data_IF_408031441991
#
_entry.id   IF_408031441991
#
_cell.length_a   1.000
_cell.length_b   1.000
_cell.length_c   1.000
_cell.angle_alpha   90.00
_cell.angle_beta   90.00
_cell.angle_gamma   90.00
#
_symmetry.space_group_name_H-M   'P 1'
#
loop_
_entity.id
_entity.type
_entity.pdbx_description
1 polymer ?
#
# COMPACT_ATOMS: atom_id res chain seq x y z
N UNK A 1 -0.34 12.20 9.20
CA UNK A 1 -0.04 10.93 8.20
C UNK A 1 0.12 9.59 8.87
N UNK A 2 0.55 9.60 10.14
CA UNK A 2 0.55 8.31 10.87
C UNK A 2 -0.74 7.54 11.27
N UNK A 3 -1.64 9.15 11.59
CA UNK A 3 -2.99 8.36 12.29
C UNK A 3 -3.99 8.16 11.01
N UNK A 4 -3.74 8.65 9.63
CA UNK A 4 -4.83 8.47 8.78
C UNK A 4 -3.80 6.68 8.24
N UNK A 5 -2.56 6.30 8.43
CA UNK A 5 -2.33 4.93 8.43
C UNK A 5 -3.14 3.37 9.38
N UNK A 6 -3.41 4.13 10.70
CA UNK A 6 -3.94 3.45 11.55
C UNK A 6 -5.44 3.49 11.45
N UNK A 7 -5.95 4.54 10.82
CA UNK A 7 -7.28 4.57 10.93
C UNK A 7 -7.07 3.42 9.26
N UNK A 8 -6.83 3.80 8.19
CA UNK A 8 -7.25 2.70 7.31
C UNK A 8 -6.61 1.43 7.07
N UNK A 9 -5.56 1.14 7.18
CA UNK A 9 -4.64 -0.05 7.98
C UNK A 9 -4.57 -0.41 8.94
N UNK A 10 -4.96 -0.49 10.15
CA UNK A 10 -4.68 -0.67 11.33
C UNK A 10 -3.55 -0.32 12.20
N UNK A 11 -2.04 0.02 11.56
CA UNK A 11 -1.14 0.34 12.25
C UNK A 11 -0.36 1.42 11.29
N UNK A 12 1.05 1.56 11.83
CA UNK A 12 2.05 2.12 11.05
C UNK A 12 3.32 2.29 11.64
N UNK A 13 4.32 2.72 11.20
CA UNK A 13 5.47 2.43 11.60
C UNK A 13 6.15 3.75 11.89
N UNK A 14 6.62 4.61 12.82
CA UNK A 14 7.00 5.84 13.11
C UNK A 14 8.70 4.71 13.52
N UNK A 15 9.76 5.57 12.72
CA UNK A 15 11.12 5.21 12.86
C UNK A 15 11.67 6.60 13.97
N UNK A 16 12.89 6.46 14.79
CA UNK A 16 13.06 7.75 15.85
C UNK A 16 14.37 7.17 15.60
N UNK A 17 15.08 8.06 14.76
CA UNK A 17 16.63 7.79 15.08
C UNK A 17 17.23 9.50 15.26
N UNK A 18 18.42 9.07 16.18
CA UNK A 18 19.49 10.33 16.46
C UNK A 18 20.23 10.71 16.10
N UNK A 19 19.96 11.99 14.94
CA UNK A 19 20.68 12.39 13.96
C UNK A 19 21.20 13.89 14.53
N UNK A 20 22.53 13.77 14.72
CA UNK A 20 23.44 15.26 15.41
C UNK A 20 23.24 15.99 16.54
N UNK A 21 22.36 15.31 17.80
CA UNK A 21 22.20 15.23 18.75
C UNK A 21 20.53 15.75 19.02
N UNK A 22 19.78 15.75 17.34
CA UNK A 22 18.24 15.27 17.60
C UNK A 22 17.78 14.78 17.27
N UNK A 23 16.34 14.14 18.23
CA UNK A 23 15.51 12.95 17.41
C UNK A 23 15.00 13.53 16.20
N UNK A 24 14.77 12.23 15.46
CA UNK A 24 14.58 12.54 14.39
C UNK A 24 13.04 11.28 14.20
N UNK A 25 12.25 11.98 13.60
CA UNK A 25 11.00 11.03 13.66
C UNK A 25 10.77 10.80 11.85
N UNK A 26 11.16 9.59 11.57
CA UNK A 26 10.03 9.50 10.38
C UNK A 26 8.85 8.53 10.28
N UNK A 27 7.99 8.51 9.20
CA UNK A 27 7.34 7.75 9.23
C UNK A 27 7.14 7.31 7.75
N UNK A 28 7.55 5.68 8.19
CA UNK A 28 8.02 5.03 6.94
C UNK A 28 6.52 4.28 6.23
N UNK A 29 6.50 4.22 4.98
CA UNK A 29 5.49 3.86 3.90
C UNK A 29 5.16 2.25 4.21
N UNK A 30 3.50 1.84 4.78
CA UNK A 30 3.26 0.83 4.99
C UNK A 30 4.12 -0.37 4.15
N UNK A 31 3.69 -0.34 2.93
CA UNK A 31 4.32 -1.13 2.19
C UNK A 31 5.34 -1.03 1.46
N UNK A 32 6.14 -0.64 2.63
CA UNK A 32 7.45 -0.97 2.45
C UNK A 32 8.15 -1.63 3.86
N UNK A 33 6.97 -2.20 4.89
CA UNK A 33 7.32 -2.12 6.25
C UNK A 33 6.64 -3.60 6.50
N UNK A 34 7.60 -4.65 7.19
CA UNK A 34 7.38 -6.22 7.69
C UNK A 34 7.36 -6.09 9.03
N UNK A 35 6.23 -6.59 10.11
CA UNK A 35 6.71 -6.66 11.07
C UNK A 35 6.39 -7.95 11.76
N UNK A 36 7.39 -8.00 12.70
CA UNK A 36 7.52 -9.83 13.22
C UNK A 36 7.62 -9.42 14.65
N UNK A 37 7.16 -10.75 14.98
CA UNK A 37 7.45 -10.79 16.41
C UNK A 37 8.13 -11.96 16.97
N UNK A 38 9.27 -11.58 18.20
CA UNK A 38 10.18 -12.88 18.24
C UNK A 38 9.46 -14.28 19.53
N UNK A 39 7.93 -13.59 19.79
CA UNK A 39 7.51 -14.34 20.29
C UNK A 39 5.92 -14.35 20.00
N UNK A 40 5.46 -15.26 19.28
CA UNK A 40 3.82 -15.45 19.21
C UNK A 40 3.32 -14.66 20.16
N UNK A 41 2.21 -13.54 19.58
CA UNK A 41 1.59 -13.11 20.68
C UNK A 41 2.23 -11.97 21.80
N UNK A 42 3.62 -11.79 21.38
CA UNK A 42 4.62 -10.60 21.99
C UNK A 42 4.21 -9.40 21.44
N UNK A 43 5.03 -8.33 21.94
CA UNK A 43 5.16 -7.02 21.33
C UNK A 43 6.19 -7.23 19.49
N UNK A 44 6.10 -6.77 18.82
CA UNK A 44 6.02 -6.26 17.53
C UNK A 44 7.66 -5.85 17.89
N UNK A 45 8.68 -6.63 17.77
CA UNK A 45 10.16 -6.42 18.41
C UNK A 45 11.03 -6.25 17.15
N UNK A 46 10.78 -6.85 15.92
CA UNK A 46 11.32 -7.28 14.74
C UNK A 46 10.39 -6.15 13.50
N UNK A 47 11.58 -5.47 12.84
CA UNK A 47 10.99 -4.61 11.54
C UNK A 47 11.84 -5.48 10.45
N UNK A 48 11.47 -5.23 9.19
CA UNK A 48 12.00 -5.35 7.91
C UNK A 48 11.23 -4.24 7.32
N UNK A 49 12.12 -3.06 6.86
CA UNK A 49 12.00 -2.11 5.44
C UNK A 49 12.49 -2.66 4.20
N UNK A 50 11.60 -3.37 3.32
CA UNK A 50 12.08 -2.79 1.77
C UNK A 50 12.40 -1.89 1.41
N UNK A 51 12.88 -0.77 0.11
CA UNK A 51 13.28 -0.31 0.01
C UNK A 51 14.15 0.47 -1.16
N UNK A 52 14.01 1.17 -2.46
CA UNK A 52 15.15 1.59 -3.30
C UNK A 52 15.67 2.61 -2.97
N UNK A 53 16.88 2.76 -3.42
CA UNK A 53 17.78 3.57 -3.77
C UNK A 53 18.14 3.68 -5.19
N UNK A 54 18.70 4.79 -5.35
CA UNK A 54 19.33 4.44 -7.25
C UNK A 54 20.71 4.64 -6.23
N UNK A 55 21.76 3.97 -7.30
CA UNK A 55 22.98 3.97 -7.46
C UNK A 55 23.66 4.78 -6.38
N UNK A 56 23.80 6.19 -7.10
CA UNK A 56 24.50 7.37 -6.43
C UNK A 56 23.83 7.33 -4.80
N UNK A 57 23.01 7.50 -4.86
CA UNK A 57 22.30 7.80 -3.54
C UNK A 57 22.65 5.76 -2.50
N UNK A 58 22.52 5.00 -2.74
CA UNK A 58 23.59 3.70 -2.19
C UNK A 58 24.76 4.30 -1.67
N UNK A 59 25.63 4.50 -2.99
CA UNK A 59 27.07 5.08 -2.70
C UNK A 59 27.26 6.00 -2.23
N UNK A 60 26.36 7.19 -1.26
CA UNK A 60 26.52 8.22 -1.10
C UNK A 60 25.99 7.59 0.59
N UNK A 61 25.26 6.41 0.87
CA UNK A 61 24.71 5.85 2.10
C UNK A 61 25.58 4.99 2.67
N UNK A 62 26.28 4.40 1.62
CA UNK A 62 27.12 2.87 2.31
C UNK A 62 28.50 3.12 2.10
N UNK A 63 28.85 3.77 1.37
CA UNK A 63 30.24 4.11 0.80
C UNK A 63 30.84 3.04 -0.59
N UNK A 64 31.43 3.12 -1.13
CA UNK A 64 32.33 2.47 -2.46
C UNK A 64 31.92 0.86 -1.85
N UNK A 65 33.06 0.88 -0.77
CA UNK A 65 33.67 -0.56 -0.33
C UNK A 65 32.52 -1.51 -0.20
N UNK A 66 31.50 -0.78 0.68
CA UNK A 66 30.34 -1.53 1.19
C UNK A 66 29.65 -2.47 0.10
N UNK A 67 29.47 -1.41 -1.15
CA UNK A 67 28.16 -2.04 -1.84
C UNK A 67 28.92 -2.81 -3.61
N UNK A 68 27.95 -3.76 -3.97
CA UNK A 68 28.48 -4.63 -4.97
C UNK A 68 29.15 -3.94 -6.11
N UNK A 69 29.92 -4.38 -6.90
CA UNK A 69 30.53 -4.10 -7.87
C UNK A 69 29.19 -3.51 -9.06
N UNK A 70 28.30 -4.14 -8.78
CA UNK A 70 27.18 -4.00 -10.15
C UNK A 70 26.68 -2.34 -9.80
N UNK A 71 26.55 -2.13 -8.17
CA UNK A 71 26.00 -1.12 -7.98
C UNK A 71 27.12 0.09 -8.57
N UNK A 72 28.33 -0.30 -8.19
CA UNK A 72 29.25 0.82 -8.68
C UNK A 72 29.46 1.15 -10.11
N UNK A 73 29.16 -0.01 -10.99
CA UNK A 73 28.93 0.23 -12.46
C UNK A 73 27.83 1.12 -12.91
N UNK A 74 27.06 0.80 -12.30
CA UNK A 74 26.01 1.33 -12.38
C UNK A 74 25.66 2.81 -12.10
N UNK A 75 26.06 3.14 -11.03
CA UNK A 75 26.71 4.69 -10.42
C UNK A 75 27.79 4.93 -11.58
N UNK A 76 28.48 4.67 -12.08
CA UNK A 76 29.27 5.29 -13.33
C UNK A 76 28.38 5.65 -14.72
N UNK A 77 27.58 4.20 -14.89
CA UNK A 77 27.03 4.76 -16.34
C UNK A 77 25.43 4.49 -16.23
N UNK A 78 24.83 4.93 -15.31
CA UNK A 78 23.49 4.67 -14.79
C UNK A 78 23.07 5.16 -13.80
N UNK A 79 23.85 6.50 -12.93
CA UNK A 79 23.38 7.07 -11.59
C UNK A 79 22.07 7.21 -11.05
N UNK A 80 20.80 6.85 -12.23
CA UNK A 80 19.35 6.92 -11.47
C UNK A 80 19.30 5.59 -11.32
N UNK A 81 19.52 4.41 -11.77
CA UNK A 81 19.37 2.82 -11.48
C UNK A 81 18.60 2.64 -9.77
N UNK A 82 17.86 2.16 -9.93
CA UNK A 82 17.33 1.68 -8.85
C UNK A 82 17.62 0.96 -8.46
N UNK A 83 18.26 0.27 -7.16
CA UNK A 83 18.81 -1.10 -6.73
C UNK A 83 17.34 -0.85 -5.29
N UNK A 84 17.46 -2.88 -4.97
CA UNK A 84 16.45 -2.89 -3.83
C UNK A 84 17.17 -3.12 -2.56
N UNK A 85 17.03 -2.23 -1.31
CA UNK A 85 17.89 -2.65 -0.37
C UNK A 85 17.00 -2.87 0.91
N UNK A 86 16.99 -4.50 1.76
CA UNK A 86 16.42 -4.46 2.97
C UNK A 86 17.15 -4.32 4.29
N UNK A 87 16.25 -3.14 4.90
CA UNK A 87 16.76 -2.94 6.35
C UNK A 87 15.65 -4.30 7.41
N UNK A 88 16.51 -4.68 8.00
CA UNK A 88 16.54 -5.77 9.25
C UNK A 88 16.63 -5.01 10.64
N UNK A 89 15.67 -4.91 11.34
CA UNK A 89 15.85 -4.31 12.88
C UNK A 89 15.50 -5.19 13.39
N UNK A 90 16.35 -5.79 14.93
CA UNK A 90 15.56 -6.69 15.86
C UNK A 90 16.05 -7.13 16.60
N UNK A 91 16.27 -8.07 17.79
CA UNK A 91 16.74 -8.38 19.29
C UNK A 91 18.03 -8.75 18.58
N UNK A 92 18.87 -9.16 18.93
CA UNK A 92 20.06 -9.45 18.93
C UNK A 92 20.26 -10.43 19.87
N UNK A 93 20.43 -11.67 19.47
CA UNK A 93 20.42 -12.91 20.37
C UNK A 93 21.78 -13.19 21.58
N UNK A 94 22.47 -12.77 20.94
CA UNK A 94 24.18 -12.26 21.75
C UNK A 94 24.82 -11.17 21.53
N UNK A 95 24.56 -10.33 22.62
CA UNK A 95 24.44 -9.10 22.81
C UNK A 95 25.89 -8.94 24.21
N UNK A 96 26.75 -7.85 24.58
CA UNK A 96 27.66 -7.36 25.30
C UNK A 96 26.74 -6.21 26.33
N UNK A 97 26.42 -6.61 27.15
CA UNK A 97 25.74 -5.63 28.81
C UNK A 97 26.92 -4.54 28.27
N UNK A 98 26.41 -3.37 28.55
CA UNK A 98 27.09 -1.95 28.13
C UNK A 98 28.33 -2.04 27.29
N UNK A 99 28.19 -2.59 26.18
CA UNK A 99 28.85 -2.62 24.94
C UNK A 99 28.79 -1.22 24.46
N UNK A 100 29.65 -0.81 24.16
CA UNK A 100 29.79 0.76 23.23
C UNK A 100 29.44 0.37 21.53
N UNK A 101 30.23 -0.77 21.40
CA UNK A 101 30.08 -1.03 19.85
C UNK A 101 29.14 -1.72 19.02
N UNK A 102 28.90 -0.94 17.74
CA UNK A 102 27.47 -1.47 17.23
C UNK A 102 27.18 -2.71 16.72
N UNK A 103 28.16 -3.88 16.76
CA UNK A 103 28.24 -5.03 17.08
C UNK A 103 27.85 -5.67 18.71
N UNK A 104 27.72 -4.88 19.82
CA UNK A 104 27.72 -5.41 21.57
C UNK A 104 26.33 -4.87 21.70
N UNK A 105 25.65 -4.00 20.39
CA UNK A 105 24.17 -3.33 21.27
C UNK A 105 22.79 -4.77 21.34
N UNK A 106 22.20 -4.62 21.85
CA UNK A 106 21.15 -5.24 22.33
C UNK A 106 19.59 -5.33 21.32
N UNK A 107 19.50 -4.33 20.42
CA UNK A 107 19.26 -4.50 18.87
C UNK A 107 19.92 -4.19 17.61
N UNK A 108 20.34 -5.04 16.82
CA UNK A 108 20.90 -5.10 15.42
C UNK A 108 19.96 -4.58 14.53
N UNK A 109 20.99 -3.54 13.65
CA UNK A 109 20.19 -3.08 12.16
C UNK A 109 21.39 -3.71 10.95
N UNK A 110 20.61 -4.59 10.41
CA UNK A 110 21.36 -4.47 9.15
C UNK A 110 20.98 -4.16 7.91
N UNK A 111 21.47 -3.74 7.33
CA UNK A 111 21.24 -3.29 5.80
C UNK A 111 21.61 -4.28 4.37
N UNK A 112 20.89 -5.20 3.84
CA UNK A 112 21.02 -5.72 3.11
C UNK A 112 20.95 -5.76 1.03
N UNK A 113 21.86 -5.64 0.48
CA UNK A 113 21.55 -5.78 -0.73
C UNK A 113 20.86 -6.88 -1.19
N UNK A 114 19.41 -6.22 -2.14
CA UNK A 114 18.79 -8.03 -2.56
C UNK A 114 19.25 -8.80 -3.67
N UNK A 115 20.44 -8.03 -4.71
CA UNK A 115 20.49 -8.39 -5.83
C UNK A 115 21.79 -9.08 -5.71
N UNK A 116 22.78 -8.89 -4.60
CA UNK A 116 24.04 -9.46 -4.53
C UNK A 116 23.91 -10.56 -2.71
N UNK A 117 22.90 -10.23 -2.51
CA UNK A 117 22.59 -10.98 -1.17
C UNK A 117 23.65 -10.53 0.25
N UNK A 118 24.54 -9.34 -0.11
CA UNK A 118 25.50 -8.87 0.85
C UNK A 118 24.70 -7.91 1.59
N UNK A 119 25.56 -8.04 2.90
CA UNK A 119 25.38 -6.78 3.87
C UNK A 119 26.59 -6.39 3.81
N UNK A 120 25.89 -4.69 3.36
CA UNK A 120 26.25 -3.24 3.02
C UNK A 120 26.70 -2.88 4.20
N UNK A 121 25.57 -3.06 5.22
CA UNK A 121 25.83 -2.12 6.63
C UNK A 121 25.63 -2.96 8.05
N UNK A 122 25.99 -2.96 8.90
CA UNK A 122 25.60 -3.57 10.28
C UNK A 122 25.47 -2.68 11.43
N UNK A 123 24.77 -1.99 11.74
CA UNK A 123 24.96 -1.12 13.11
C UNK A 123 23.74 -1.81 14.40
N UNK A 124 24.29 -1.08 15.36
CA UNK A 124 22.45 -1.36 16.32
C UNK A 124 21.95 -0.11 17.17
N UNK A 125 21.48 -0.76 17.79
CA UNK A 125 20.90 0.27 18.79
C UNK A 125 20.72 -0.18 20.24
N UNK A 126 20.39 0.81 21.24
CA UNK A 126 20.32 0.48 22.40
C UNK A 126 18.67 0.19 23.19
N UNK A 127 18.18 1.06 22.46
CA UNK A 127 16.95 0.51 22.16
C UNK A 127 15.82 -0.14 21.22
N UNK A 128 14.99 -0.06 20.96
CA UNK A 128 14.78 -0.29 20.07
C UNK A 128 13.86 1.28 19.12
N UNK A 129 14.33 1.10 17.85
CA UNK A 129 14.28 2.03 17.51
C UNK A 129 13.12 2.95 16.34
N UNK A 130 12.08 1.74 17.00
CA UNK A 130 10.63 2.07 15.61
C UNK A 130 9.54 1.56 16.94
N UNK A 131 8.67 2.54 16.81
CA UNK A 131 7.45 2.09 17.30
C UNK A 131 6.22 1.88 16.07
N UNK A 132 5.73 0.99 17.04
CA UNK A 132 4.50 0.34 15.37
C UNK A 132 3.24 0.38 16.05
N UNK A 133 2.22 1.40 16.70
CA UNK A 133 0.93 1.54 16.96
C UNK A 133 0.38 0.53 16.21
N UNK A 134 -0.62 -0.12 16.85
CA UNK A 134 -1.93 -1.22 16.72
C UNK A 134 -3.23 -0.95 17.15
N UNK A 135 -3.87 -0.43 16.32
CA UNK A 135 -5.24 -0.32 16.51
C UNK A 135 -6.18 -1.19 17.04
N UNK A 136 -6.32 -2.30 16.41
CA UNK A 136 -7.19 -3.95 16.64
C UNK A 136 -5.82 -4.50 16.26
N UNK A 137 -5.22 -5.63 17.31
CA UNK A 137 -4.56 -6.70 17.27
C UNK A 137 -5.29 -7.87 16.81
N UNK A 138 -4.90 -8.64 15.58
CA UNK A 138 -5.32 -9.55 15.73
C UNK A 138 -4.24 -11.09 16.06
N UNK A 139 -5.29 -11.33 17.01
CA UNK A 139 -4.88 -12.90 17.64
C UNK A 139 -3.41 -13.54 16.74
N UNK A 140 -2.20 -13.94 17.11
CA UNK A 140 -1.24 -14.54 16.43
C UNK A 140 -1.21 -13.81 15.28
N UNK A 141 -0.75 -12.75 15.14
CA UNK A 141 -0.92 -11.67 13.97
C UNK A 141 0.24 -10.71 14.55
N UNK A 142 1.42 -10.01 13.97
CA UNK A 142 1.95 -8.92 14.20
C UNK A 142 1.49 -7.83 13.85
N UNK A 143 0.39 -7.70 12.93
CA UNK A 143 -0.19 -6.93 12.47
C UNK A 143 -1.59 -6.62 12.99
N UNK A 144 -2.71 -5.64 12.84
CA UNK A 144 -3.70 -5.12 13.34
C UNK A 144 -4.40 -4.92 12.07
N UNK A 145 -6.16 -4.64 12.49
CA UNK A 145 -7.03 -4.11 11.20
C UNK A 145 -7.47 -2.77 11.89
N UNK A 146 -7.19 -1.51 10.87
CA UNK A 146 -8.00 -0.28 10.97
C UNK A 146 -9.58 -0.11 11.07
N UNK A 147 -10.62 0.86 11.69
CA UNK A 147 -12.03 0.53 11.50
C UNK A 147 -12.33 0.74 9.89
N UNK A 148 -11.58 1.15 9.48
CA UNK A 148 -12.09 1.22 7.24
C UNK A 148 -12.08 0.36 7.14
N UNK A 149 -11.33 -1.04 7.70
CA UNK A 149 -11.21 -2.25 6.97
C UNK A 149 -12.83 -2.80 7.73
N UNK A 150 -13.20 -2.70 8.70
CA UNK A 150 -14.57 -3.34 9.16
C UNK A 150 -15.63 -2.66 8.55
N UNK A 151 -15.37 -1.25 8.11
CA UNK A 151 -16.49 -0.43 6.83
C UNK A 151 -15.81 -0.82 5.73
N UNK A 152 -15.20 -1.44 4.97
CA UNK A 152 -15.19 -1.60 4.13
C UNK A 152 -15.97 -2.28 3.34
N UNK A 153 -16.84 -3.72 3.82
CA UNK A 153 -18.01 -4.27 3.03
C UNK A 153 -18.89 -2.94 2.57
N UNK A 154 -19.45 -2.35 3.68
CA UNK A 154 -20.33 -1.29 3.86
C UNK A 154 -19.92 -0.34 3.04
N UNK A 155 -18.93 0.13 2.74
CA UNK A 155 -18.61 1.28 1.18
C UNK A 155 -17.91 0.65 0.35
N UNK A 156 -18.14 -0.64 0.06
CA UNK A 156 -18.01 -1.54 -1.04
C UNK A 156 -19.49 -1.42 -1.87
N UNK A 157 -20.52 -1.44 -0.52
CA UNK A 157 -22.00 -1.53 -0.84
C UNK A 157 -22.44 -0.48 -1.56
N UNK A 158 -22.20 0.81 -0.72
CA UNK A 158 -22.46 1.75 -1.38
C UNK A 158 -22.16 2.49 -2.44
N UNK A 159 -21.05 2.08 -2.83
CA UNK A 159 -20.64 2.73 -3.96
C UNK A 159 -21.32 2.10 -5.24
N UNK A 160 -21.75 0.71 -4.68
CA UNK A 160 -22.18 -0.34 -6.04
C UNK A 160 -23.70 0.22 -6.22
N UNK A 161 -24.83 0.71 -4.97
CA UNK A 161 -25.64 1.32 -5.06
C UNK A 161 -25.68 2.65 -5.78
N UNK A 162 -24.97 3.27 -5.89
CA UNK A 162 -24.88 4.95 -6.30
C UNK A 162 -23.88 4.81 -7.65
N UNK A 163 -23.25 3.56 -8.01
CA UNK A 163 -23.36 3.58 -9.47
C UNK A 163 -24.74 2.74 -10.24
N UNK A 164 -25.48 2.18 -9.44
CA UNK A 164 -26.82 1.50 -9.78
C UNK A 164 -27.42 3.08 -9.98
N UNK A 165 -27.38 4.04 -9.07
CA UNK A 165 -28.63 5.04 -8.71
C UNK A 165 -27.89 6.11 -10.31
N UNK A 166 -27.01 6.06 -10.67
CA UNK A 166 -26.19 7.12 -11.45
C UNK A 166 -26.58 6.42 -13.02
N UNK A 167 -26.58 5.15 -13.18
CA UNK A 167 -27.16 4.13 -14.52
C UNK A 167 -28.69 4.45 -14.66
N UNK A 168 -29.23 4.01 -13.29
CA UNK A 168 -30.59 4.34 -13.34
C UNK A 168 -31.19 5.85 -13.86
N UNK A 169 -30.62 7.02 -13.26
CA UNK A 169 -30.82 8.39 -13.48
C UNK A 169 -30.72 8.98 -15.07
N UNK A 170 -29.59 7.92 -15.32
CA UNK A 170 -29.07 8.28 -17.01
C UNK A 170 -30.05 7.44 -17.66
N UNK A 171 -30.82 6.56 -17.12
CA UNK A 171 -31.34 5.80 -18.22
C UNK A 171 -32.90 6.70 -18.29
N UNK A 172 -33.03 7.02 -16.95
CA UNK A 172 -34.53 8.04 -16.96
C UNK A 172 -34.38 9.38 -17.50
N UNK A 173 -33.23 9.86 -17.10
CA UNK A 173 -32.95 11.30 -18.28
C UNK A 173 -32.89 11.11 -19.90
N UNK A 174 -31.90 9.51 -20.40
CA UNK A 174 -32.23 9.37 -21.83
C UNK A 174 -33.28 9.42 -22.35
N UNK A 175 -34.20 8.78 -21.67
CA UNK A 175 -35.72 7.94 -22.07
C UNK A 175 -35.59 6.76 -22.28
N UNK A 176 -37.00 6.05 -22.96
CA UNK A 176 -37.00 5.21 -23.27
C UNK A 176 -37.86 5.40 -25.18
N UNK A 177 -37.17 5.03 -26.08
CA UNK A 177 -37.83 5.74 -27.31
C UNK A 177 -38.45 3.97 -27.51
N UNK A 178 -39.79 3.77 -28.21
CA UNK A 178 -40.56 2.70 -28.81
C UNK A 178 -40.51 3.07 -30.26
N UNK A 179 -39.79 2.25 -31.50
CA UNK A 179 -39.82 2.45 -32.46
C UNK A 179 -40.70 1.37 -32.93
N UNK A 180 -42.06 1.78 -34.31
CA UNK A 180 -42.88 0.53 -34.63
C UNK A 180 -42.14 0.02 -36.13
N UNK A 181 -42.05 -1.06 -36.15
CA UNK A 181 -41.62 -2.19 -37.45
C UNK A 181 -42.04 -1.93 -38.31
N UNK A 182 -42.15 -0.56 -39.09
CA UNK A 182 -43.03 -0.49 -40.29
C UNK A 182 -42.99 -0.62 -41.62
N UNK A 183 -41.70 -1.52 -41.51
CA UNK A 183 -40.58 -1.89 -42.78
C UNK A 183 -40.11 -0.43 -43.50
N UNK A 184 -40.18 0.21 -42.79
CA UNK A 184 -39.35 1.95 -43.84
C UNK A 184 -38.46 2.25 -42.77
N UNK A 185 -38.43 1.93 -41.85
CA UNK A 185 -37.31 2.29 -40.85
C UNK A 185 -36.55 1.36 -40.30
N UNK A 186 -35.28 0.84 -40.73
CA UNK A 186 -34.64 -0.36 -39.91
C UNK A 186 -34.46 0.20 -38.53
N UNK A 187 -35.14 -0.49 -37.87
CA UNK A 187 -34.62 -0.67 -36.17
C UNK A 187 -33.35 -0.44 -35.98
N UNK A 188 -32.40 -1.36 -36.21
CA UNK A 188 -31.29 -1.24 -35.85
C UNK A 188 -30.13 -0.29 -36.02
N UNK A 189 -30.58 0.60 -37.05
CA UNK A 189 -29.96 1.99 -37.58
C UNK A 189 -30.04 3.11 -36.43
N UNK A 190 -31.25 3.05 -35.46
CA UNK A 190 -31.49 3.91 -35.15
C UNK A 190 -31.00 4.06 -33.98
N UNK A 191 -29.88 5.00 -33.64
CA UNK A 191 -29.21 5.22 -31.87
C UNK A 191 -29.81 6.05 -31.67
N UNK A 192 -30.32 6.50 -30.59
CA UNK A 192 -30.24 7.38 -30.13
C UNK A 192 -29.03 7.27 -28.85
N UNK A 193 -28.56 8.61 -28.70
CA UNK A 193 -27.34 8.88 -27.80
C UNK A 193 -28.06 8.72 -26.10
N UNK A 194 -27.58 8.07 -25.72
CA UNK A 194 -28.01 7.55 -24.09
C UNK A 194 -29.48 6.92 -24.15
N UNK A 195 -30.13 6.80 -24.64
CA UNK A 195 -31.51 6.16 -24.77
C UNK A 195 -31.61 4.60 -25.45
N UNK A 196 -32.47 3.79 -24.73
CA UNK A 196 -33.36 2.65 -25.18
C UNK A 196 -33.87 2.50 -26.30
N UNK A 197 -33.44 1.95 -27.46
CA UNK A 197 -34.54 1.71 -28.58
C UNK A 197 -35.17 0.19 -28.60
N UNK A 198 -36.10 0.57 -28.25
CA UNK A 198 -37.52 -0.86 -28.33
C UNK A 198 -38.18 -0.84 -29.39
N UNK A 199 -38.04 -1.97 -30.26
CA UNK A 199 -38.87 -2.29 -31.60
C UNK A 199 -40.09 -3.02 -30.72
N UNK A 200 -40.81 -2.90 -31.38
CA UNK A 200 -42.79 -3.41 -30.86
C UNK A 200 -42.91 -3.51 -32.59
N UNK A 201 -44.01 -4.02 -32.44
CA UNK A 201 -45.00 -4.29 -33.79
C UNK A 201 -46.50 -3.31 -33.18
N UNK A 202 -46.37 -2.89 -32.37
CA UNK A 202 -47.29 -1.62 -32.26
C UNK A 202 -46.57 -0.95 -30.99
N UNK A 203 -46.93 0.10 -31.14
CA UNK A 203 -47.07 1.12 -29.42
C UNK A 203 -47.26 0.59 -28.78
N UNK A 204 -48.65 0.56 -28.96
CA UNK A 204 -49.43 0.27 -28.04
C UNK A 204 -49.44 -1.03 -27.71
N UNK A 205 -49.08 -1.81 -27.59
CA UNK A 205 -48.50 -3.59 -26.79
C UNK A 205 -47.55 -3.35 -26.07
N UNK A 206 -46.50 -2.47 -25.46
CA UNK A 206 -45.92 -2.08 -24.68
C UNK A 206 -46.76 -0.91 -23.34
N UNK A 207 -47.13 -1.88 -22.83
CA UNK A 207 -47.30 -0.69 -21.43
C UNK A 207 -45.95 -0.85 -20.63
N UNK A 208 -45.62 0.54 -20.48
CA UNK A 208 -44.77 1.15 -19.65
C UNK A 208 -45.12 0.64 -18.35
N UNK A 209 -44.46 -0.02 -17.58
CA UNK A 209 -44.68 -0.36 -16.37
C UNK A 209 -44.41 0.82 -15.31
N UNK A 210 -44.50 1.57 -14.50
CA UNK A 210 -44.08 2.77 -13.73
C UNK A 210 -43.00 2.31 -12.88
N UNK A 211 -42.11 3.20 -13.41
CA UNK A 211 -40.39 2.94 -12.55
C UNK A 211 -41.06 3.77 -11.21
N UNK A 212 -41.15 2.79 -10.41
CA UNK A 212 -41.92 3.38 -9.45
C UNK A 212 -39.88 4.14 -8.73
N UNK A 213 -39.57 5.49 -8.49
CA UNK A 213 -39.16 6.00 -8.65
C UNK A 213 -39.21 5.92 -6.36
#
# INVERSE_FOLDING_TARGET
>A
EGLLQIVNAGWCVLFIDEAARRLQFELWPLGQCYLGQTRSGGPVDMLYRCFQLTAEQALSAYGEQAVSPKVREDATKNPDQKHEFVLCIGPRKAYTPGGMLPKQLPFESVHIEVSSKTIVRESGYHEQPFVAPRWTVLPGSPYAIGPVSNALPTIRQLNSLLAMESVSLARAAAGVYVAEDDGVLNPRSVRVRGGTVIVANSVDSIKCGSVVA
#
